data_IF_593006517487
#
_entry.id   IF_593006517487
#
_cell.length_a   1.000
_cell.length_b   1.000
_cell.length_c   1.000
_cell.angle_alpha   90.00
_cell.angle_beta   90.00
_cell.angle_gamma   90.00
#
_symmetry.space_group_name_H-M   'P 1'
#
loop_
_entity.id
_entity.type
_entity.pdbx_description
1 polymer ?
#
# COMPACT_ATOMS: atom_id res chain seq x y z
N UNK A 1 35.40 -1.56 12.10
CA UNK A 1 33.98 -2.19 11.39
C UNK A 1 32.75 -1.44 11.71
N UNK A 2 32.47 -1.42 13.23
CA UNK A 2 31.20 -1.02 13.58
C UNK A 2 30.73 0.34 13.17
N UNK A 3 31.52 1.07 13.47
CA UNK A 3 31.78 3.04 13.69
C UNK A 3 31.84 3.26 11.95
N UNK A 4 32.42 2.41 11.52
CA UNK A 4 32.15 2.97 9.81
C UNK A 4 30.59 2.78 9.31
N UNK A 5 30.32 1.26 9.58
CA UNK A 5 28.91 0.96 8.71
C UNK A 5 27.79 1.84 10.15
N UNK A 6 28.28 2.54 10.86
CA UNK A 6 27.38 3.03 12.04
C UNK A 6 27.42 4.61 10.87
N UNK A 7 28.22 5.02 11.10
CA UNK A 7 28.47 6.40 10.06
C UNK A 7 28.09 6.93 9.14
N UNK A 8 28.09 5.38 8.02
CA UNK A 8 27.07 5.10 7.23
C UNK A 8 26.23 5.05 6.64
N UNK A 9 25.18 4.52 7.86
CA UNK A 9 24.01 4.58 7.78
C UNK A 9 23.74 6.22 8.70
N UNK A 10 24.33 6.84 9.35
CA UNK A 10 24.12 8.18 9.81
C UNK A 10 23.97 9.24 8.42
N UNK A 11 25.00 9.02 7.53
CA UNK A 11 25.22 9.62 6.33
C UNK A 11 24.09 9.12 5.26
N UNK A 12 23.70 8.16 5.16
CA UNK A 12 21.96 7.62 4.47
C UNK A 12 21.14 8.39 5.49
N UNK A 13 21.03 8.69 6.86
CA UNK A 13 19.28 9.39 7.28
C UNK A 13 20.11 10.78 7.11
N UNK A 14 21.06 11.29 6.93
CA UNK A 14 20.71 12.62 6.53
C UNK A 14 20.61 13.04 5.04
N UNK A 15 20.63 11.87 3.86
CA UNK A 15 20.67 11.81 2.54
C UNK A 15 19.03 12.04 2.88
N UNK A 16 18.51 10.93 3.56
CA UNK A 16 17.13 10.59 3.42
C UNK A 16 16.14 11.89 4.37
N UNK A 17 16.74 12.67 4.91
CA UNK A 17 16.33 13.56 5.76
C UNK A 17 16.05 15.05 4.57
N UNK A 18 17.12 15.01 3.81
CA UNK A 18 17.42 15.70 2.80
C UNK A 18 16.48 15.70 1.72
N UNK A 19 16.42 14.06 1.30
CA UNK A 19 15.07 14.00 0.58
C UNK A 19 13.51 14.20 1.01
N UNK A 20 13.63 13.62 2.24
CA UNK A 20 12.16 13.75 2.79
C UNK A 20 11.63 15.54 3.14
N UNK A 21 12.57 16.49 2.99
CA UNK A 21 12.32 17.57 3.08
C UNK A 21 11.82 18.31 1.97
N UNK A 22 12.13 18.15 0.68
CA UNK A 22 12.04 18.06 -0.62
C UNK A 22 11.33 17.68 -1.38
N UNK A 23 10.89 16.31 -0.76
CA UNK A 23 9.47 15.08 -1.16
C UNK A 23 9.36 14.57 0.49
N UNK A 24 8.12 15.35 0.40
CA UNK A 24 7.78 14.22 2.11
C UNK A 24 6.44 13.32 2.07
N UNK A 25 6.45 13.19 0.90
CA UNK A 25 5.74 11.89 0.39
C UNK A 25 6.65 10.73 0.58
N UNK A 26 7.73 10.62 -0.11
CA UNK A 26 8.65 9.79 -0.30
C UNK A 26 9.49 9.51 0.63
N UNK A 27 9.65 10.51 2.05
CA UNK A 27 9.70 10.11 2.90
C UNK A 27 9.08 9.35 3.83
N UNK A 28 7.84 8.79 3.79
CA UNK A 28 6.96 8.10 4.36
C UNK A 28 7.31 6.61 3.66
N UNK A 29 7.70 6.82 2.23
CA UNK A 29 8.02 5.56 1.35
C UNK A 29 9.82 5.02 1.89
N UNK A 30 10.58 6.11 2.48
CA UNK A 30 11.77 5.92 3.18
C UNK A 30 11.70 5.25 4.41
N UNK A 31 10.71 5.75 5.60
CA UNK A 31 10.24 5.09 6.69
C UNK A 31 9.57 3.89 7.13
N UNK A 32 9.03 3.79 5.62
CA UNK A 32 8.62 2.17 5.00
C UNK A 32 9.84 0.94 5.07
N UNK A 33 10.93 1.45 4.21
CA UNK A 33 11.56 0.65 3.44
C UNK A 33 12.65 0.29 4.87
N UNK A 34 12.72 1.79 5.04
CA UNK A 34 13.93 1.40 6.33
C UNK A 34 13.72 0.71 7.62
N UNK A 35 12.40 1.22 8.14
CA UNK A 35 11.81 -0.14 8.87
C UNK A 35 12.12 -1.76 8.31
N UNK A 36 11.73 -2.20 7.52
CA UNK A 36 12.23 -3.44 7.13
C UNK A 36 13.62 -3.73 7.26
N UNK A 37 14.49 -3.07 7.14
CA UNK A 37 15.90 -3.23 7.82
C UNK A 37 16.64 -3.13 9.00
N UNK A 38 15.60 -1.99 9.53
CA UNK A 38 15.56 -1.89 11.23
C UNK A 38 16.49 -2.63 12.29
N UNK A 39 15.81 -3.35 12.39
CA UNK A 39 16.02 -4.58 13.21
C UNK A 39 17.07 -5.28 12.86
N UNK A 40 17.45 -5.70 12.05
CA UNK A 40 18.58 -6.52 11.30
C UNK A 40 20.29 -5.47 11.27
N UNK A 41 19.71 -4.32 10.71
CA UNK A 41 20.86 -3.36 11.09
C UNK A 41 21.25 -2.86 12.67
N UNK A 42 20.47 -3.36 13.46
CA UNK A 42 20.80 -2.88 14.86
C UNK A 42 21.28 -3.88 15.68
N UNK A 43 20.91 -5.42 15.22
CA UNK A 43 21.47 -6.61 15.25
C UNK A 43 22.92 -6.57 14.76
N UNK A 44 23.23 -6.24 13.80
CA UNK A 44 24.56 -6.43 12.96
C UNK A 44 25.58 -5.19 13.77
N UNK A 45 25.14 -3.96 14.00
CA UNK A 45 25.80 -2.91 14.66
C UNK A 45 26.40 -3.48 16.16
N UNK A 46 25.43 -4.39 16.53
CA UNK A 46 25.84 -4.76 18.15
C UNK A 46 26.57 -5.78 18.24
N UNK A 47 26.18 -6.74 17.25
CA UNK A 47 27.69 -7.61 16.93
C UNK A 47 28.78 -7.36 16.52
N UNK A 48 29.03 -5.88 16.02
CA UNK A 48 30.65 -5.54 15.50
C UNK A 48 30.91 -4.24 16.71
N UNK A 49 30.13 -4.92 17.96
CA UNK A 49 30.87 -4.48 18.95
C UNK A 49 30.73 -2.00 19.11
N UNK A 50 30.16 -1.96 18.32
CA UNK A 50 29.29 -0.69 18.31
C UNK A 50 28.97 0.25 19.41
N UNK A 51 29.99 1.26 19.76
CA UNK A 51 29.27 2.48 20.93
C UNK A 51 28.18 2.31 20.99
N UNK A 52 27.73 2.18 22.44
CA UNK A 52 26.24 2.32 22.60
C UNK A 52 25.72 3.62 22.12
N UNK A 53 26.36 4.60 22.44
CA UNK A 53 26.17 5.94 21.80
C UNK A 53 25.69 6.01 20.16
N UNK A 54 26.33 5.85 19.47
CA UNK A 54 26.18 5.53 17.59
C UNK A 54 25.20 4.45 17.42
N UNK A 55 25.07 3.03 18.48
CA UNK A 55 24.12 1.89 18.01
C UNK A 55 22.16 2.75 18.72
N UNK A 56 22.43 4.08 19.84
CA UNK A 56 21.04 5.02 20.51
C UNK A 56 21.14 6.06 19.19
N UNK A 57 21.91 6.15 18.56
CA UNK A 57 22.01 7.37 17.44
C UNK A 57 21.26 6.95 16.27
N UNK A 58 22.10 6.12 15.84
CA UNK A 58 21.28 5.20 14.88
C UNK A 58 19.68 4.55 15.24
N UNK A 59 19.49 4.07 16.47
CA UNK A 59 18.34 3.65 16.68
C UNK A 59 17.44 4.64 16.71
N UNK A 60 17.66 5.90 17.33
CA UNK A 60 16.60 7.43 16.94
C UNK A 60 16.29 7.79 15.74
N UNK A 61 16.85 6.78 14.03
CA UNK A 61 16.46 7.53 13.34
C UNK A 61 15.31 7.51 12.31
N UNK A 62 14.19 6.98 12.68
CA UNK A 62 12.59 6.26 12.40
C UNK A 62 12.18 7.80 13.38
N UNK A 63 12.30 8.12 14.86
CA UNK A 63 11.62 9.37 15.61
C UNK A 63 12.24 10.37 14.67
N UNK A 64 13.43 10.92 14.44
CA UNK A 64 14.23 12.08 13.95
C UNK A 64 13.03 12.08 11.83
N UNK A 65 13.02 11.29 11.69
CA UNK A 65 12.17 10.80 10.09
C UNK A 65 10.92 11.27 10.59
N UNK A 66 10.24 11.15 11.31
CA UNK A 66 8.78 10.95 11.85
C UNK A 66 8.68 12.52 12.68
N UNK A 67 9.81 12.86 13.09
CA UNK A 67 9.95 14.37 13.75
C UNK A 67 9.78 15.31 12.30
N UNK A 68 10.29 15.00 11.64
CA UNK A 68 10.72 15.48 10.48
C UNK A 68 9.47 15.69 9.99
N UNK A 69 8.50 14.49 9.16
CA UNK A 69 7.13 14.52 8.31
C UNK A 69 6.48 15.71 9.61
N UNK A 70 6.20 15.40 10.79
CA UNK A 70 5.27 16.49 11.60
C UNK A 70 5.78 17.46 11.71
N UNK A 71 6.99 18.05 11.54
CA UNK A 71 7.57 19.97 11.45
C UNK A 71 6.62 20.00 9.92
N UNK A 72 7.32 19.18 9.22
CA UNK A 72 6.22 19.50 7.55
C UNK A 72 5.07 19.71 7.55
N UNK A 73 4.19 18.73 8.00
CA UNK A 73 3.01 18.79 8.17
C UNK A 73 2.39 19.87 8.77
N UNK A 74 2.68 20.18 9.98
CA UNK A 74 2.27 20.94 11.24
C UNK A 74 2.69 22.94 10.17
N UNK A 75 3.89 23.30 10.03
CA UNK A 75 4.02 24.30 9.10
C UNK A 75 3.21 24.33 7.69
N UNK A 76 2.40 23.09 7.26
CA UNK A 76 1.74 22.94 5.74
C UNK A 76 0.39 23.44 6.95
N UNK A 77 -0.25 22.74 7.43
CA UNK A 77 -1.33 23.21 8.30
C UNK A 77 -1.34 24.46 8.82
N UNK A 78 -0.64 25.01 9.53
CA UNK A 78 -0.38 26.43 10.09
C UNK A 78 -0.10 27.34 8.78
N UNK A 79 0.17 27.54 7.27
CA UNK A 79 0.03 27.75 6.32
C UNK A 79 -1.67 28.54 5.69
N UNK A 80 -2.29 26.88 6.15
CA UNK A 80 -3.62 26.46 5.69
C UNK A 80 -4.77 27.37 6.18
N UNK A 81 -4.28 27.32 7.91
CA UNK A 81 -5.29 28.20 8.46
C UNK A 81 -5.23 29.39 8.16
N UNK A 82 -4.28 30.37 8.37
CA UNK A 82 -3.38 31.99 7.88
C UNK A 82 -4.59 32.23 6.37
N UNK A 83 -4.49 31.04 5.83
CA UNK A 83 -5.48 31.29 4.43
C UNK A 83 -6.87 30.72 4.46
N UNK A 84 -7.31 30.67 5.60
CA UNK A 84 -8.48 30.40 5.71
C UNK A 84 -9.33 28.94 5.25
N UNK A 85 -8.17 27.99 5.01
CA UNK A 85 -8.85 26.81 4.38
C UNK A 85 -8.83 25.62 5.67
N UNK A 86 -9.79 25.21 5.71
CA UNK A 86 -10.39 24.04 7.07
C UNK A 86 -11.15 23.07 5.54
N UNK A 87 -10.22 21.62 5.93
CA UNK A 87 -10.73 20.37 5.27
C UNK A 87 -11.65 20.45 6.66
N UNK A 88 -12.51 19.21 5.49
CA UNK A 88 -13.78 18.62 6.11
C UNK A 88 -13.06 17.21 7.06
N UNK A 89 -13.41 16.66 8.11
CA UNK A 89 -13.02 15.75 8.77
C UNK A 89 -13.62 14.55 8.43
N UNK A 90 -13.06 13.46 7.82
CA UNK A 90 -13.88 12.16 7.42
C UNK A 90 -14.20 11.40 8.39
N UNK A 91 -15.16 10.44 8.41
CA UNK A 91 -15.56 9.52 9.16
C UNK A 91 -14.43 8.72 10.25
N UNK A 92 -13.48 8.30 9.37
CA UNK A 92 -11.66 7.94 9.40
C UNK A 92 -10.64 8.53 10.24
N UNK A 93 -11.07 9.68 10.21
CA UNK A 93 -10.13 10.76 11.09
C UNK A 93 -10.84 10.63 12.51
N UNK A 94 -12.13 10.69 12.24
CA UNK A 94 -12.87 10.18 13.94
C UNK A 94 -12.53 9.05 14.41
N UNK A 95 -12.16 7.83 13.62
CA UNK A 95 -11.93 6.84 14.26
C UNK A 95 -10.25 6.89 14.97
N UNK A 96 -9.49 7.34 13.91
CA UNK A 96 -8.24 7.97 14.95
C UNK A 96 -7.67 8.69 15.98
N UNK A 97 -8.64 9.71 15.57
CA UNK A 97 -9.42 10.80 17.09
C UNK A 97 -9.54 9.76 18.18
N UNK A 98 -10.31 8.97 17.86
CA UNK A 98 -10.76 8.27 18.79
C UNK A 98 -9.61 7.27 19.29
N UNK A 99 -9.27 6.52 18.73
CA UNK A 99 -8.13 5.85 19.02
C UNK A 99 -6.94 6.78 19.78
N UNK A 100 -6.36 8.09 19.09
CA UNK A 100 -5.50 9.22 20.25
C UNK A 100 -5.87 9.28 21.65
N UNK A 101 -7.19 9.96 21.49
CA UNK A 101 -7.85 10.22 23.12
C UNK A 101 -7.81 8.80 23.76
N UNK A 102 -8.28 7.52 23.59
CA UNK A 102 -8.01 6.62 24.27
C UNK A 102 -6.21 6.00 24.76
N UNK A 103 -6.00 6.07 23.46
CA UNK A 103 -4.60 5.91 24.30
C UNK A 103 -3.74 7.05 25.21
N UNK A 104 -4.09 8.41 25.33
CA UNK A 104 -3.77 9.86 25.89
C UNK A 104 -4.23 9.46 26.79
N UNK A 105 -5.74 9.12 27.06
CA UNK A 105 -6.35 9.18 28.53
C UNK A 105 -5.55 7.86 29.22
N UNK A 106 -5.65 6.34 28.85
CA UNK A 106 -4.62 5.26 29.11
C UNK A 106 -3.47 5.77 29.95
N UNK A 107 -2.90 6.30 28.56
CA UNK A 107 -1.01 6.95 29.20
C UNK A 107 -1.33 8.23 30.62
N UNK A 108 -2.40 8.82 30.62
CA UNK A 108 -2.67 9.72 31.96
C UNK A 108 -3.39 9.04 33.57
N UNK A 109 -3.83 8.12 32.93
CA UNK A 109 -5.13 7.34 34.16
C UNK A 109 -3.39 7.16 35.01
N UNK A 110 -4.16 7.44 36.90
CA UNK A 110 -3.14 7.13 37.49
C UNK A 110 -3.34 5.38 37.64
N UNK A 111 -2.28 4.41 38.19
CA UNK A 111 -2.31 3.69 38.21
C UNK A 111 -3.49 2.70 39.43
N UNK A 112 -3.52 3.92 40.50
CA UNK A 112 -4.60 3.48 40.97
C UNK A 112 -5.77 3.09 40.69
N UNK A 113 -5.95 3.58 39.61
CA UNK A 113 -7.30 3.44 38.93
C UNK A 113 -7.58 2.20 38.08
N UNK A 114 -6.56 2.01 37.50
CA UNK A 114 -6.40 0.56 36.55
C UNK A 114 -5.64 -0.35 37.45
N UNK A 115 -5.49 -0.44 38.97
CA UNK A 115 -4.98 -1.52 39.36
C UNK A 115 -4.06 -2.82 38.53
N UNK A 116 -3.08 -2.20 37.95
CA UNK A 116 -2.38 -2.45 36.78
C UNK A 116 -0.99 -2.27 37.37
N UNK A 117 -0.23 -3.48 38.10
CA UNK A 117 1.35 -3.33 38.19
C UNK A 117 2.41 -2.70 37.67
N UNK A 118 2.03 -2.00 36.34
CA UNK A 118 2.79 -1.50 34.82
C UNK A 118 3.18 -0.47 35.99
N UNK A 119 4.68 0.15 35.47
CA UNK A 119 5.52 1.19 35.78
C UNK A 119 5.15 2.37 35.30
N UNK A 120 4.96 3.40 34.98
CA UNK A 120 4.88 4.65 34.37
C UNK A 120 6.14 4.18 33.21
N UNK A 121 7.45 3.65 33.04
CA UNK A 121 7.97 3.35 31.93
C UNK A 121 7.66 2.66 30.86
N UNK A 122 6.91 1.67 31.44
CA UNK A 122 6.29 0.57 30.81
C UNK A 122 5.01 0.87 30.15
N UNK A 123 4.08 2.57 30.54
CA UNK A 123 3.12 2.65 30.14
C UNK A 123 3.12 3.83 29.20
N UNK A 124 4.84 4.40 29.35
CA UNK A 124 4.77 5.51 28.27
C UNK A 124 5.62 4.38 26.72
N UNK A 125 5.83 3.33 27.11
CA UNK A 125 6.52 2.54 25.98
C UNK A 125 5.17 2.20 25.38
N UNK A 126 3.93 1.85 26.34
CA UNK A 126 2.55 1.22 24.98
C UNK A 126 2.34 2.53 24.54
N UNK A 127 2.16 3.63 25.02
CA UNK A 127 1.68 4.97 24.39
C UNK A 127 2.75 4.94 23.32
N UNK A 128 3.49 5.21 23.39
CA UNK A 128 5.26 5.54 22.12
C UNK A 128 4.38 4.21 21.36
N UNK A 129 3.62 2.98 21.25
CA UNK A 129 3.95 2.25 19.92
C UNK A 129 2.20 2.56 19.73
N UNK A 130 1.08 2.54 20.81
CA UNK A 130 -0.05 2.95 20.07
C UNK A 130 -0.03 4.30 19.48
N UNK A 131 0.23 5.39 19.68
CA UNK A 131 0.14 6.55 19.31
C UNK A 131 0.68 7.09 17.90
N UNK A 132 1.77 6.14 17.55
CA UNK A 132 2.31 6.01 16.14
C UNK A 132 1.27 5.65 14.81
N UNK A 133 0.05 4.88 15.25
CA UNK A 133 -0.96 4.70 14.77
C UNK A 133 -1.81 5.97 14.04
N UNK A 134 -2.38 6.78 15.12
CA UNK A 134 -2.85 7.72 14.42
C UNK A 134 -2.29 8.75 13.95
N UNK A 135 -1.06 8.77 14.71
CA UNK A 135 0.30 9.71 13.86
C UNK A 135 0.32 9.23 12.41
N UNK A 136 0.61 8.25 12.40
CA UNK A 136 0.92 7.75 10.62
C UNK A 136 -0.47 7.87 9.89
N UNK A 137 -1.22 8.34 10.42
CA UNK A 137 -2.52 7.91 9.61
C UNK A 137 -2.43 9.71 9.15
N UNK A 138 -2.45 10.62 10.73
CA UNK A 138 -2.81 11.65 9.79
C UNK A 138 -1.46 12.47 9.38
N UNK A 139 -0.30 12.19 8.90
CA UNK A 139 1.32 12.52 8.52
C UNK A 139 0.45 11.90 6.71
N UNK A 140 0.01 10.46 7.15
CA UNK A 140 -0.36 10.22 5.07
C UNK A 140 -1.22 10.48 4.65
N UNK A 141 -2.10 11.10 5.18
CA UNK A 141 -3.43 11.56 5.00
C UNK A 141 -2.93 13.18 4.43
N UNK A 142 -2.22 14.00 5.46
CA UNK A 142 -1.52 15.03 4.70
C UNK A 142 -0.49 15.21 3.90
N UNK A 143 0.05 14.30 3.67
CA UNK A 143 1.20 14.41 2.75
C UNK A 143 0.80 14.09 1.38
N UNK A 144 0.43 14.18 0.51
CA UNK A 144 -0.25 14.54 -0.62
C UNK A 144 0.96 14.17 -1.82
N UNK A 145 1.24 12.96 -2.57
CA UNK A 145 1.85 12.76 -3.97
C UNK A 145 2.09 14.26 -4.62
N UNK A 146 3.30 14.60 -4.58
CA UNK A 146 3.69 15.73 -6.00
C UNK A 146 3.12 15.51 -7.23
N UNK A 147 3.45 13.86 -7.75
CA UNK A 147 2.84 13.74 -9.09
C UNK A 147 2.70 12.48 -8.73
N UNK A 148 2.39 11.52 -10.10
CA UNK A 148 2.78 10.02 -10.39
C UNK A 148 3.86 9.49 -9.74
N UNK A 149 5.36 9.92 -10.44
CA UNK A 149 6.74 9.61 -10.02
C UNK A 149 6.66 9.89 -8.50
N UNK A 150 6.33 10.58 -7.52
CA UNK A 150 6.64 10.40 -6.18
C UNK A 150 5.43 8.91 -5.58
N UNK A 151 4.80 8.63 -6.37
CA UNK A 151 3.57 7.48 -5.70
C UNK A 151 4.35 6.44 -6.60
N UNK A 152 5.04 6.31 -7.57
CA UNK A 152 5.68 5.37 -8.46
C UNK A 152 6.60 4.89 -7.17
N UNK A 153 7.55 5.82 -6.61
CA UNK A 153 8.53 5.82 -5.71
C UNK A 153 8.42 4.92 -4.61
N UNK A 154 7.36 5.64 -3.88
CA UNK A 154 6.96 4.85 -2.71
C UNK A 154 6.21 3.90 -2.79
N UNK A 155 5.78 3.04 -4.09
CA UNK A 155 5.38 2.26 -4.19
C UNK A 155 6.21 1.57 -4.43
N UNK A 156 7.60 1.11 -5.16
CA UNK A 156 8.59 0.84 -5.60
C UNK A 156 9.75 0.67 -4.04
N UNK A 157 9.66 1.54 -3.26
CA UNK A 157 10.48 1.42 -2.30
C UNK A 157 9.54 -0.01 -1.36
N UNK A 158 8.49 0.71 -1.48
CA UNK A 158 7.25 -0.49 0.17
C UNK A 158 7.80 -2.07 -0.93
N UNK A 159 7.19 -2.73 -2.01
CA UNK A 159 7.49 -3.37 -2.63
C UNK A 159 9.04 -4.30 -3.15
N UNK A 160 9.91 -3.37 -3.54
CA UNK A 160 11.01 -3.64 -3.39
C UNK A 160 11.92 -3.77 -2.16
N UNK A 161 11.50 -3.22 -0.67
CA UNK A 161 12.01 -3.64 0.46
C UNK A 161 11.16 -4.82 0.81
N UNK A 162 10.00 -4.82 0.37
CA UNK A 162 9.30 -6.16 0.77
C UNK A 162 9.84 -7.36 0.24
N UNK A 163 10.02 -7.60 -1.00
CA UNK A 163 10.75 -8.23 -2.06
C UNK A 163 12.13 -8.74 -1.42
N UNK A 164 12.83 -7.82 -1.10
CA UNK A 164 14.26 -7.60 -0.75
C UNK A 164 14.29 -8.53 0.82
N UNK A 165 13.10 -8.70 1.11
CA UNK A 165 13.41 -9.01 3.00
C UNK A 165 13.00 -10.71 2.59
N UNK A 166 11.94 -10.58 1.48
CA UNK A 166 11.32 -12.02 1.35
C UNK A 166 12.24 -13.29 0.70
N UNK A 167 13.39 -12.31 0.24
CA UNK A 167 14.86 -12.70 -0.59
C UNK A 167 15.12 -13.37 0.93
N UNK A 168 15.81 -12.31 1.25
CA UNK A 168 16.64 -12.48 2.20
C UNK A 168 15.88 -13.66 3.30
N UNK A 169 15.08 -13.57 3.54
CA UNK A 169 14.01 -14.85 4.65
C UNK A 169 14.44 -16.20 3.55
N UNK A 170 14.02 -16.31 2.30
CA UNK A 170 14.27 -17.55 1.97
C UNK A 170 15.68 -17.74 1.67
N UNK A 171 16.45 -17.09 1.63
CA UNK A 171 17.80 -17.72 1.77
C UNK A 171 18.22 -18.17 3.15
N UNK A 172 18.42 -17.35 4.15
CA UNK A 172 18.15 -17.56 5.32
C UNK A 172 17.72 -19.02 6.16
N UNK A 173 16.63 -19.22 5.35
CA UNK A 173 15.85 -20.36 5.49
C UNK A 173 16.27 -21.58 5.69
N UNK A 174 17.18 -21.65 3.95
CA UNK A 174 17.86 -22.66 3.26
C UNK A 174 18.93 -22.85 3.34
N UNK A 175 19.72 -21.57 3.57
CA UNK A 175 21.64 -21.70 3.70
C UNK A 175 22.01 -21.51 5.06
N UNK A 176 21.26 -20.60 5.71
CA UNK A 176 22.11 -19.80 6.87
C UNK A 176 21.50 -20.61 7.87
N UNK A 177 22.59 -21.49 9.28
CA UNK A 177 22.18 -22.55 10.25
C UNK A 177 21.88 -21.50 11.30
N UNK A 178 20.62 -22.39 12.35
CA UNK A 178 20.78 -21.43 13.43
C UNK A 178 21.01 -21.33 13.99
N UNK A 179 22.24 -21.94 14.49
CA UNK A 179 23.15 -21.56 14.89
C UNK A 179 23.82 -20.02 15.16
N UNK A 180 24.13 -19.66 13.95
CA UNK A 180 24.75 -18.60 12.70
C UNK A 180 23.57 -17.50 13.14
N UNK A 181 22.44 -17.55 13.75
CA UNK A 181 21.80 -16.43 14.34
C UNK A 181 22.03 -16.00 15.52
N UNK A 182 22.01 -17.10 16.48
CA UNK A 182 22.69 -16.85 17.63
C UNK A 182 24.05 -16.21 17.45
N UNK A 183 24.87 -16.54 16.82
CA UNK A 183 26.72 -16.10 16.88
C UNK A 183 26.24 -14.82 16.17
N UNK A 184 25.23 -14.13 15.27
CA UNK A 184 25.42 -12.63 14.63
C UNK A 184 24.24 -11.75 15.98
N UNK A 185 23.78 -12.36 16.72
CA UNK A 185 23.83 -11.39 18.16
C UNK A 185 22.17 -11.52 18.32
N UNK A 186 20.98 -11.87 18.03
CA UNK A 186 20.11 -11.74 18.22
C UNK A 186 19.49 -11.95 19.50
N UNK A 187 20.32 -12.70 20.35
CA UNK A 187 19.82 -12.57 21.66
C UNK A 187 20.82 -11.37 22.59
N UNK A 188 21.68 -10.55 22.02
CA UNK A 188 22.01 -9.36 22.68
C UNK A 188 21.22 -8.28 21.76
N UNK A 189 20.18 -8.68 20.53
CA UNK A 189 19.30 -7.78 20.20
C UNK A 189 17.72 -7.20 21.47
N UNK A 190 18.02 -8.66 21.20
CA UNK A 190 16.83 -9.22 22.62
C UNK A 190 16.64 -8.58 23.71
N UNK A 191 17.59 -8.62 24.13
CA UNK A 191 18.48 -8.72 25.56
C UNK A 191 18.03 -6.90 25.69
N UNK A 192 18.32 -5.79 24.52
CA UNK A 192 18.56 -4.33 24.65
C UNK A 192 17.12 -4.25 24.47
N UNK A 193 16.13 -4.76 24.03
CA UNK A 193 14.49 -4.52 24.13
C UNK A 193 14.25 -4.33 25.21
N UNK A 194 14.62 -5.75 26.55
CA UNK A 194 14.03 -5.78 27.31
C UNK A 194 13.39 -7.35 27.49
N UNK A 195 13.64 -8.33 26.39
CA UNK A 195 12.93 -9.42 26.19
C UNK A 195 13.89 -10.21 26.77
N UNK A 196 13.55 -11.63 27.40
CA UNK A 196 14.29 -12.44 27.63
C UNK A 196 13.08 -14.31 27.60
N UNK A 197 13.99 -14.32 26.26
CA UNK A 197 13.22 -15.78 25.88
C UNK A 197 13.43 -16.84 26.31
N UNK A 198 12.46 -17.81 26.50
CA UNK A 198 13.11 -19.47 26.51
C UNK A 198 12.76 -20.36 25.87
N UNK A 199 12.77 -19.60 24.62
CA UNK A 199 13.15 -20.60 23.57
C UNK A 199 14.32 -21.27 22.99
N UNK A 200 14.87 -22.28 22.50
CA UNK A 200 15.89 -23.09 21.90
C UNK A 200 17.07 -21.90 21.70
N UNK A 201 18.28 -22.09 22.34
CA UNK A 201 19.18 -21.03 22.38
C UNK A 201 18.53 -20.33 22.93
N UNK A 202 17.86 -19.14 23.37
CA UNK A 202 17.47 -18.19 24.04
C UNK A 202 17.00 -17.21 22.96
N UNK A 203 15.91 -17.93 22.18
CA UNK A 203 15.35 -17.25 20.91
C UNK A 203 13.99 -17.23 21.50
N UNK A 204 13.60 -16.53 20.61
CA UNK A 204 12.09 -16.18 20.90
C UNK A 204 11.05 -17.53 19.96
N UNK A 205 10.19 -17.84 21.19
CA UNK A 205 9.24 -19.23 20.99
C UNK A 205 9.10 -19.38 19.65
N UNK A 206 8.60 -17.89 19.07
CA UNK A 206 7.94 -17.54 17.57
C UNK A 206 9.00 -18.33 16.60
N UNK A 207 10.27 -18.31 16.54
CA UNK A 207 10.96 -18.91 15.62
C UNK A 207 11.10 -20.05 15.51
N UNK A 208 10.33 -21.16 15.70
CA UNK A 208 10.08 -22.47 15.38
C UNK A 208 8.68 -22.56 15.59
N UNK A 209 7.90 -23.63 14.55
CA UNK A 209 7.07 -24.17 14.91
C UNK A 209 7.16 -25.42 15.64
N UNK A 210 6.60 -26.04 16.24
CA UNK A 210 6.38 -27.18 17.07
C UNK A 210 5.60 -28.61 15.87
N UNK A 211 6.34 -29.38 15.68
CA UNK A 211 5.68 -30.19 15.17
C UNK A 211 4.51 -30.86 15.69
N UNK A 212 3.16 -31.79 15.49
CA UNK A 212 2.97 -32.98 16.08
C UNK A 212 3.80 -34.15 16.81
N UNK A 213 4.83 -34.14 16.44
CA UNK A 213 5.94 -35.20 16.43
C UNK A 213 6.93 -35.23 17.87
N UNK A 214 6.75 -33.57 17.81
CA UNK A 214 7.69 -32.85 18.61
C UNK A 214 8.92 -32.37 18.05
N UNK A 215 9.14 -32.61 16.87
CA UNK A 215 9.90 -31.35 16.12
C UNK A 215 9.89 -30.44 15.71
N UNK A 216 11.02 -29.14 15.75
CA UNK A 216 11.10 -27.84 15.99
C UNK A 216 11.75 -27.65 13.99
N UNK A 217 10.67 -27.04 13.30
CA UNK A 217 10.81 -26.40 12.05
C UNK A 217 11.01 -24.71 12.35
N UNK A 218 12.28 -24.32 11.86
CA UNK A 218 12.75 -23.09 12.07
C UNK A 218 11.47 -22.21 10.55
N UNK A 219 11.16 -21.33 11.27
CA UNK A 219 10.21 -20.21 10.05
C UNK A 219 11.18 -19.12 9.56
N UNK A 220 10.71 -18.31 8.62
CA UNK A 220 10.92 -17.02 8.15
C UNK A 220 11.57 -16.26 9.21
N UNK A 221 12.18 -15.31 9.26
CA UNK A 221 12.18 -14.34 10.42
C UNK A 221 12.83 -13.27 9.80
N UNK A 222 13.73 -13.07 8.64
CA UNK A 222 14.36 -11.99 7.54
C UNK A 222 14.94 -11.04 8.29
N UNK A 223 15.14 -9.87 7.88
CA UNK A 223 15.81 -8.69 8.59
C UNK A 223 14.78 -8.04 9.82
N UNK A 224 13.47 -8.77 9.97
CA UNK A 224 12.76 -8.33 11.05
C UNK A 224 12.92 -9.07 12.10
N UNK A 225 13.39 -10.29 12.27
CA UNK A 225 14.12 -10.99 13.05
C UNK A 225 12.62 -11.55 14.10
N UNK A 226 11.64 -12.03 13.02
CA UNK A 226 10.29 -12.63 13.27
C UNK A 226 9.18 -12.72 11.93
N UNK A 227 8.72 -14.03 12.37
CA UNK A 227 7.80 -14.07 11.21
C UNK A 227 6.47 -13.44 11.00
N UNK A 228 6.18 -12.91 11.91
CA UNK A 228 4.93 -12.46 12.44
C UNK A 228 5.26 -10.92 11.48
N UNK A 229 6.54 -10.51 11.40
CA UNK A 229 6.48 -9.40 10.20
C UNK A 229 7.08 -9.50 9.58
N UNK A 230 7.64 -10.18 8.55
CA UNK A 230 7.47 -10.81 7.17
C UNK A 230 5.89 -10.77 6.67
N UNK A 231 5.22 -11.96 7.45
CA UNK A 231 4.02 -12.35 6.97
C UNK A 231 2.67 -10.84 7.12
N UNK A 232 2.66 -10.32 7.83
CA UNK A 232 1.79 -9.20 7.89
C UNK A 232 2.32 -7.93 7.02
N UNK A 233 3.74 -7.79 6.81
CA UNK A 233 4.48 -7.07 5.68
C UNK A 233 3.80 -7.33 4.28
N UNK A 234 3.85 -8.48 4.25
CA UNK A 234 3.35 -9.69 2.82
C UNK A 234 1.87 -9.03 2.59
N UNK A 235 1.02 -9.45 3.74
CA UNK A 235 -0.15 -8.73 3.94
C UNK A 235 -0.55 -7.84 2.90
N UNK A 236 0.09 -6.87 3.74
CA UNK A 236 -0.10 -5.32 3.47
C UNK A 236 0.67 -4.78 2.10
N UNK A 237 1.50 -5.51 1.98
CA UNK A 237 2.15 -5.18 0.23
C UNK A 237 1.50 -5.46 -0.83
N UNK A 238 0.52 -6.82 -0.73
CA UNK A 238 -0.42 -7.88 -1.60
C UNK A 238 -1.43 -6.51 -2.19
N UNK A 239 -2.08 -5.84 -1.86
CA UNK A 239 -3.19 -5.07 -2.69
C UNK A 239 -2.09 -4.24 -3.07
N UNK A 240 -0.94 -3.59 -2.56
CA UNK A 240 -0.09 -2.39 -3.53
C UNK A 240 0.68 -3.35 -4.65
N UNK A 241 0.99 -4.54 -4.94
CA UNK A 241 1.35 -5.16 -5.35
C UNK A 241 0.85 -5.03 -6.55
N UNK A 242 -0.74 -5.78 -6.31
CA UNK A 242 -1.47 -5.92 -7.41
C UNK A 242 -1.69 -4.43 -8.20
N UNK A 243 -1.99 -3.39 -7.45
CA UNK A 243 -2.27 -2.15 -8.04
C UNK A 243 -0.84 -1.95 -8.86
N UNK A 244 0.45 -2.06 -8.88
CA UNK A 244 1.94 -1.66 -8.80
C UNK A 244 1.70 -2.41 -10.55
N UNK A 245 1.53 -3.65 -10.59
CA UNK A 245 1.13 -4.31 -12.06
C UNK A 245 0.04 -3.85 -12.82
N UNK A 246 -1.15 -3.43 -12.48
CA UNK A 246 -2.02 -3.00 -13.41
C UNK A 246 -1.46 -1.62 -13.75
N UNK A 247 -1.04 -0.82 -12.97
CA UNK A 247 -0.31 0.16 -13.29
C UNK A 247 0.79 0.45 -14.36
N UNK A 248 1.42 -1.14 -14.39
CA UNK A 248 2.92 -0.85 -15.33
C UNK A 248 2.60 -1.72 -17.00
N UNK A 249 1.29 -2.00 -16.97
CA UNK A 249 0.50 -2.87 -17.82
C UNK A 249 1.18 -2.19 -19.70
N UNK A 250 1.45 -0.70 -19.94
CA UNK A 250 1.93 -0.57 -20.84
C UNK A 250 3.15 -0.84 -21.00
N UNK A 251 4.55 -1.10 -20.11
CA UNK A 251 6.21 -1.16 -19.82
C UNK A 251 5.96 -2.84 -19.29
N UNK A 252 6.31 -3.73 -20.15
CA UNK A 252 6.27 -4.84 -20.35
C UNK A 252 7.50 -5.53 -19.26
N UNK A 253 8.82 -5.39 -19.52
CA UNK A 253 9.61 -5.19 -18.43
C UNK A 253 9.35 -4.71 -16.68
N UNK A 254 8.74 -3.14 -16.97
CA UNK A 254 8.24 -3.37 -15.38
C UNK A 254 7.28 -4.29 -14.61
N UNK A 255 6.72 -4.59 -15.63
CA UNK A 255 5.33 -5.35 -15.28
C UNK A 255 5.84 -6.67 -14.59
N UNK A 256 7.10 -7.43 -15.56
CA UNK A 256 7.58 -8.39 -15.00
C UNK A 256 8.21 -8.18 -14.10
N UNK A 257 8.94 -7.30 -13.29
CA UNK A 257 9.63 -6.80 -12.07
C UNK A 257 8.59 -6.99 -11.23
N UNK A 258 7.37 -5.89 -11.44
CA UNK A 258 6.56 -6.10 -10.54
C UNK A 258 5.72 -7.34 -10.06
N UNK A 259 5.35 -7.95 -10.73
CA UNK A 259 5.33 -9.71 -10.78
C UNK A 259 6.17 -10.59 -9.99
N UNK A 260 7.51 -10.24 -10.29
CA UNK A 260 8.96 -11.28 -9.34
C UNK A 260 8.78 -10.45 -7.99
N UNK A 261 8.28 -9.28 -7.80
CA UNK A 261 8.84 -8.48 -6.66
C UNK A 261 7.57 -9.16 -5.79
N UNK A 262 6.16 -9.23 -6.23
CA UNK A 262 5.06 -9.13 -6.03
C UNK A 262 5.40 -11.05 -5.26
N UNK A 263 5.76 -12.27 -6.37
CA UNK A 263 5.73 -12.87 -6.00
C UNK A 263 6.77 -13.66 -4.66
N UNK A 264 7.67 -12.82 -4.74
CA UNK A 264 9.16 -12.96 -3.74
C UNK A 264 7.71 -12.25 -2.45
N UNK A 265 7.06 -11.41 -2.54
CA UNK A 265 6.30 -11.03 -1.35
C UNK A 265 5.54 -12.25 -0.52
N UNK A 266 5.12 -13.18 -1.52
CA UNK A 266 4.09 -13.94 -1.47
C UNK A 266 4.73 -15.39 -0.70
N UNK A 267 5.90 -15.64 -1.40
CA UNK A 267 6.81 -16.81 -1.22
C UNK A 267 7.21 -16.16 -0.16
N UNK A 268 7.45 -15.73 0.71
CA UNK A 268 8.16 -14.42 2.33
C UNK A 268 7.12 -15.11 3.12
N UNK A 269 5.44 -14.48 2.69
CA UNK A 269 4.03 -14.55 3.62
C UNK A 269 4.38 -16.72 3.77
N UNK A 270 4.36 -17.35 2.12
CA UNK A 270 4.19 -18.39 2.79
C UNK A 270 4.99 -19.70 3.95
N UNK A 271 6.24 -18.76 3.43
CA UNK A 271 7.73 -19.68 4.63
C UNK A 271 7.37 -18.95 6.03
N UNK A 272 6.64 -17.97 5.98
CA UNK A 272 6.50 -17.53 7.68
C UNK A 272 5.45 -18.64 8.46
N UNK A 273 5.19 -19.47 7.54
CA UNK A 273 4.36 -20.43 8.33
C UNK A 273 2.81 -19.98 9.60
N UNK A 274 2.63 -18.81 9.04
CA UNK A 274 1.42 -18.06 10.24
C UNK A 274 -0.06 -18.50 9.33
N UNK A 275 -0.40 -19.37 9.84
CA UNK A 275 -2.08 -20.22 9.53
C UNK A 275 -3.56 -19.06 9.35
N UNK A 276 -3.03 -17.83 10.48
CA UNK A 276 -4.03 -16.67 10.44
C UNK A 276 -3.86 -15.95 9.24
N UNK A 277 -2.01 -15.62 8.72
CA UNK A 277 -1.74 -14.54 7.63
C UNK A 277 -2.01 -14.71 6.05
N UNK A 278 -1.61 -16.47 5.74
CA UNK A 278 -2.26 -17.30 4.71
C UNK A 278 -4.19 -17.49 4.71
N UNK A 279 -4.69 -17.31 5.74
CA UNK A 279 -6.33 -17.30 5.87
C UNK A 279 -6.31 -16.04 5.19
N UNK A 280 -5.57 -15.03 6.02
CA UNK A 280 -5.96 -13.66 5.82
C UNK A 280 -5.43 -13.19 4.20
N UNK A 281 -4.85 -13.63 3.64
CA UNK A 281 -4.02 -13.49 2.25
C UNK A 281 -5.42 -13.88 1.19
N UNK A 282 -5.49 -14.94 1.43
CA UNK A 282 -6.33 -15.89 0.80
C UNK A 282 -7.98 -14.77 0.39
N UNK A 283 -8.83 -14.59 1.75
CA UNK A 283 -9.33 -13.59 1.89
C UNK A 283 -9.41 -12.27 1.14
N UNK A 284 -7.93 -11.84 1.26
CA UNK A 284 -7.86 -10.43 0.68
C UNK A 284 -7.35 -10.44 -0.97
N UNK A 285 -7.27 -11.51 -1.83
CA UNK A 285 -7.37 -12.03 -2.95
C UNK A 285 -8.64 -12.25 -3.29
N UNK A 286 -9.56 -13.14 -2.76
CA UNK A 286 -10.65 -12.84 -2.70
C UNK A 286 -11.44 -11.58 -2.90
N UNK A 287 -11.25 -10.67 -2.15
CA UNK A 287 -11.46 -9.32 -2.31
C UNK A 287 -10.80 -8.53 -3.64
N UNK A 288 -9.97 -8.27 -3.44
CA UNK A 288 -8.92 -8.09 -4.58
C UNK A 288 -10.15 -8.47 -6.32
N UNK A 289 -10.06 -9.92 -6.36
CA UNK A 289 -10.41 -10.35 -7.46
C UNK A 289 -11.85 -9.39 -7.47
N UNK A 290 -12.86 -9.36 -7.06
CA UNK A 290 -14.07 -9.21 -6.67
C UNK A 290 -13.92 -7.57 -7.26
N UNK A 291 -13.21 -7.28 -6.76
CA UNK A 291 -13.37 -5.31 -6.44
C UNK A 291 -12.35 -5.24 -8.05
N UNK A 292 -11.98 -5.47 -8.39
CA UNK A 292 -11.35 -5.63 -9.89
C UNK A 292 -12.19 -6.26 -11.07
N UNK A 293 -12.99 -7.57 -10.67
CA UNK A 293 -14.05 -7.62 -11.36
C UNK A 293 -15.60 -6.74 -11.67
N UNK A 294 -15.71 -6.12 -10.60
CA UNK A 294 -16.68 -5.44 -10.24
C UNK A 294 -16.67 -3.97 -9.98
N UNK A 295 -16.48 -3.35 -10.64
CA UNK A 295 -16.00 -1.95 -10.39
C UNK A 295 -17.08 -1.04 -10.12
N UNK A 296 -18.39 -1.68 -9.94
CA UNK A 296 -19.41 -0.91 -9.29
C UNK A 296 -19.41 -1.23 -7.79
N UNK A 297 -18.45 -2.06 -7.45
CA UNK A 297 -18.26 -2.29 -6.03
C UNK A 297 -17.09 -1.38 -4.82
N UNK A 298 -16.23 -0.89 -6.13
CA UNK A 298 -15.03 0.17 -6.42
C UNK A 298 -15.78 1.38 -5.74
N UNK A 299 -17.34 1.72 -6.27
CA UNK A 299 -17.84 2.81 -6.06
C UNK A 299 -18.58 2.47 -4.90
N UNK A 300 -18.80 1.58 -4.45
CA UNK A 300 -19.21 1.99 -2.77
C UNK A 300 -17.91 2.43 -1.71
N UNK A 301 -16.66 2.49 -1.79
CA UNK A 301 -15.34 2.48 -0.78
C UNK A 301 -15.58 3.44 -0.87
N UNK A 302 -15.85 4.06 0.63
CA UNK A 302 -16.33 5.53 1.18
C UNK A 302 -15.19 6.32 0.97
N UNK A 303 -15.01 7.24 -0.24
CA UNK A 303 -13.55 8.05 0.25
C UNK A 303 -13.58 9.24 -1.23
N UNK A 304 -13.11 10.01 -1.08
CA UNK A 304 -13.26 11.51 -2.10
C UNK A 304 -12.72 10.99 -2.66
N UNK A 305 -12.18 9.96 -3.50
CA UNK A 305 -12.03 9.58 -5.10
C UNK A 305 -13.16 9.96 -6.21
N UNK A 306 -14.60 9.82 -5.56
CA UNK A 306 -15.86 10.49 -6.77
C UNK A 306 -15.43 11.62 -6.45
N UNK A 307 -15.18 12.76 -6.21
CA UNK A 307 -14.68 14.13 -6.34
C UNK A 307 -13.69 14.13 -7.02
N UNK A 308 -12.50 13.77 -6.94
CA UNK A 308 -11.37 14.07 -7.37
C UNK A 308 -11.86 12.77 -9.21
N UNK A 309 -12.02 11.91 -8.60
CA UNK A 309 -12.29 11.52 -10.64
C UNK A 309 -13.80 12.50 -11.33
N UNK A 310 -14.24 13.14 -10.43
CA UNK A 310 -15.25 13.20 -11.42
C UNK A 310 -14.56 15.19 -11.58
N UNK A 311 -13.71 15.57 -11.05
CA UNK A 311 -12.50 16.79 -11.33
C UNK A 311 -11.73 16.17 -12.32
N UNK A 312 -11.33 14.86 -12.63
CA UNK A 312 -10.23 14.92 -13.30
C UNK A 312 -10.99 13.94 -14.65
N UNK A 313 -12.18 13.91 -14.65
CA UNK A 313 -12.92 13.48 -15.46
C UNK A 313 -13.38 14.70 -16.50
N UNK A 314 -13.63 16.10 -15.40
CA UNK A 314 -14.33 17.06 -16.07
C UNK A 314 -13.41 17.72 -16.73
N UNK A 315 -11.78 17.25 -16.15
CA UNK A 315 -10.67 18.09 -17.07
C UNK A 315 -10.29 17.21 -18.51
N UNK A 316 -10.40 15.83 -18.26
CA UNK A 316 -10.41 15.56 -19.41
C UNK A 316 -11.28 15.62 -21.01
N UNK A 317 -12.60 15.87 -20.33
CA UNK A 317 -14.00 16.59 -21.06
C UNK A 317 -13.53 18.00 -21.58
N UNK A 318 -12.90 18.34 -20.90
CA UNK A 318 -12.94 20.35 -21.52
C UNK A 318 -11.60 19.81 -22.62
N UNK A 319 -10.68 18.57 -22.53
CA UNK A 319 -9.41 18.70 -23.34
C UNK A 319 -9.34 18.00 -24.66
N UNK A 320 -10.85 17.46 -24.50
CA UNK A 320 -11.57 16.75 -26.07
C UNK A 320 -12.95 17.70 -26.87
N UNK A 321 -12.15 19.18 -26.43
CA UNK A 321 -13.13 19.90 -27.57
C UNK A 321 -12.65 19.68 -28.55
N UNK A 322 -13.24 19.38 -29.66
CA UNK A 322 -12.09 19.67 -31.03
C UNK A 322 -11.76 21.24 -31.21
N UNK A 323 -10.29 21.40 -30.75
CA UNK A 323 -10.17 22.76 -31.65
C UNK A 323 -10.91 23.10 -33.04
N UNK A 324 -11.91 23.68 -33.11
CA UNK A 324 -12.54 23.92 -34.10
C UNK A 324 -11.42 25.12 -34.66
N UNK A 325 -10.34 24.99 -35.50
CA UNK A 325 -9.51 25.94 -36.04
C UNK A 325 -10.53 26.98 -36.82
N UNK A 326 -9.88 28.29 -36.63
CA UNK A 326 -10.73 29.34 -37.68
C UNK A 326 -10.41 28.97 -38.88
N UNK A 327 -11.31 29.16 -39.58
CA UNK A 327 -10.84 29.43 -40.73
C UNK A 327 -9.99 30.12 -41.20
N UNK A 328 -8.55 30.07 -42.19
CA UNK A 328 -7.86 30.67 -42.53
C UNK A 328 -8.56 31.59 -43.52
N UNK A 329 -8.47 33.01 -43.09
CA UNK A 329 -9.01 33.86 -43.87
C UNK A 329 -8.02 33.75 -45.22
N UNK A 330 -8.07 34.04 -46.57
CA UNK A 330 -7.46 34.13 -47.45
C UNK A 330 -7.05 35.93 -47.61
N UNK A 331 -6.21 36.47 -46.65
CA UNK A 331 -5.86 37.51 -46.63
C UNK A 331 -4.98 37.38 -47.81
N UNK A 332 -5.86 38.12 -49.68
CA UNK A 332 -5.56 39.34 -50.28
C UNK A 332 -4.00 39.69 -50.04
N UNK A 333 -3.06 39.66 -50.76
CA UNK A 333 -1.60 40.69 -50.85
C UNK A 333 -1.73 41.31 -51.72
N UNK A 334 -2.20 42.15 -51.52
CA UNK A 334 -2.33 43.78 -52.19
C UNK A 334 -1.31 44.47 -51.25
N UNK A 335 -0.30 44.68 -52.32
CA UNK A 335 1.06 46.31 -52.44
C UNK A 335 1.50 45.76 -53.51
N UNK A 336 2.10 45.61 -54.33
CA UNK A 336 1.59 47.58 -54.82
C UNK A 336 3.25 47.73 -55.77
N UNK A 337 3.38 47.71 -57.34
CA UNK A 337 4.35 47.79 -58.04
C UNK A 337 3.77 48.74 -59.08
N UNK A 338 3.99 50.08 -58.98
CA UNK A 338 3.65 50.93 -59.93
C UNK A 338 4.80 51.18 -61.05
N UNK A 339 4.65 51.08 -61.88
CA UNK A 339 5.21 51.91 -63.50
C UNK A 339 4.93 51.46 -64.52
N UNK A 340 4.42 51.86 -65.10
CA UNK A 340 4.71 52.07 -66.83
C UNK A 340 4.35 51.96 -67.94
N UNK A 341 3.70 52.63 -68.95
CA UNK A 341 3.99 52.61 -70.64
C UNK A 341 2.84 51.13 -71.19
N UNK A 342 1.65 52.28 -71.76
CA UNK A 342 1.11 52.88 -73.04
C UNK A 342 1.18 51.62 -74.29
N UNK A 343 0.14 51.63 -75.23
CA UNK A 343 -1.44 51.19 -75.25
C UNK A 343 -1.00 50.07 -77.12
N UNK A 344 -2.00 49.54 -76.95
CA UNK A 344 -2.75 49.00 -78.29
C UNK A 344 -3.64 48.10 -77.71
N UNK A 345 -5.16 48.17 -77.68
CA UNK A 345 -5.85 48.66 -79.01
C UNK A 345 -6.91 47.25 -79.60
N UNK A 346 -7.77 47.68 -80.25
CA UNK A 346 -9.07 46.47 -80.55
C UNK A 346 -9.81 45.65 -79.24
N UNK A 347 -11.21 46.17 -79.55
CA UNK A 347 -12.06 45.65 -80.47
C UNK A 347 -13.11 44.73 -80.19
N UNK A 348 -14.40 44.75 -80.32
CA UNK A 348 -15.79 43.47 -80.26
C UNK A 348 -15.49 42.50 -78.97
N UNK A 349 -16.71 42.43 -78.16
CA UNK A 349 -18.38 42.51 -78.68
C UNK A 349 -18.78 41.29 -78.42
N UNK A 350 -20.16 41.42 -77.87
CA UNK A 350 -21.50 40.65 -77.81
C UNK A 350 -21.28 39.53 -76.43
N UNK A 351 -22.69 40.16 -76.29
CA UNK A 351 -23.87 39.23 -75.85
C UNK A 351 -24.05 37.56 -75.11
N UNK A 352 -25.33 37.76 -74.43
CA UNK A 352 -25.61 36.24 -74.05
C UNK A 352 -26.01 36.17 -72.78
N UNK A 353 -26.87 36.45 -71.75
CA UNK A 353 -28.38 35.72 -72.02
C UNK A 353 -28.16 34.73 -71.43
N UNK A 354 -29.64 34.21 -70.39
CA UNK A 354 -30.34 33.36 -69.99
C UNK A 354 -30.09 32.07 -68.83
N UNK A 355 -31.25 32.11 -68.23
CA UNK A 355 -31.77 30.94 -68.01
C UNK A 355 -31.14 30.89 -66.13
N UNK A 356 -32.93 30.54 -65.33
CA UNK A 356 -34.07 29.99 -65.28
C UNK A 356 -33.46 28.09 -65.00
N UNK A 357 -34.12 28.11 -63.65
CA UNK A 357 -34.87 27.45 -63.43
C UNK A 357 -34.38 26.87 -61.57
N UNK A 358 -35.45 27.54 -60.54
CA UNK A 358 -35.33 26.11 -59.38
C UNK A 358 -36.85 25.23 -60.16
N UNK A 359 -37.39 24.13 -58.85
CA UNK A 359 -37.12 24.20 -57.82
C UNK A 359 -36.94 22.76 -57.26
N UNK A 360 -36.85 22.61 -56.22
CA UNK A 360 -37.86 21.38 -55.42
C UNK A 360 -37.72 21.06 -54.07
N UNK A 361 -38.27 20.54 -53.20
CA UNK A 361 -38.29 19.73 -51.74
C UNK A 361 -38.03 18.65 -51.80
N UNK A 362 -37.31 18.18 -50.63
CA UNK A 362 -37.94 17.27 -49.92
C UNK A 362 -37.43 17.36 -48.42
N UNK A 363 -37.96 17.14 -46.91
CA UNK A 363 -37.99 16.18 -46.13
C UNK A 363 -36.84 16.22 -45.39
N UNK A 364 -37.05 15.84 -44.12
CA UNK A 364 -36.18 15.26 -42.96
C UNK A 364 -36.18 14.18 -42.81
N UNK A 365 -35.50 13.30 -42.11
CA UNK A 365 -35.78 13.07 -40.95
C UNK A 365 -34.63 12.80 -39.53
N UNK A 366 -34.90 13.23 -38.30
CA UNK A 366 -34.22 13.16 -37.20
C UNK A 366 -33.81 11.44 -37.24
N UNK A 367 -32.81 11.18 -36.28
CA UNK A 367 -31.98 9.59 -35.63
C UNK A 367 -32.32 9.96 -34.21
N UNK A 368 -33.55 9.13 -33.60
CA UNK A 368 -33.61 8.44 -32.38
C UNK A 368 -32.52 7.49 -32.91
N UNK A 369 -31.42 6.89 -32.07
CA UNK A 369 -30.96 5.53 -31.40
C UNK A 369 -31.45 4.81 -30.31
N UNK A 370 -32.16 3.97 -30.96
CA UNK A 370 -32.44 3.22 -29.55
C UNK A 370 -31.58 2.07 -29.14
N UNK A 371 -31.60 1.83 -28.33
CA UNK A 371 -31.02 0.81 -27.19
C UNK A 371 -31.38 -0.31 -27.56
N UNK A 372 -30.32 -1.38 -27.72
CA UNK A 372 -30.35 -3.06 -28.20
C UNK A 372 -31.25 -3.90 -27.18
N UNK A 373 -32.63 -4.23 -27.64
CA UNK A 373 -33.15 -5.19 -26.95
C UNK A 373 -32.88 -6.74 -27.00
N UNK A 374 -31.58 -7.16 -26.75
CA UNK A 374 -30.86 -8.35 -26.57
C UNK A 374 -30.45 -8.85 -25.15
N UNK A 375 -30.80 -8.02 -24.29
CA UNK A 375 -30.26 -8.45 -23.09
C UNK A 375 -31.68 -9.17 -22.15
N UNK A 376 -32.76 -9.22 -22.56
CA UNK A 376 -33.38 -9.44 -21.57
C UNK A 376 -34.02 -10.88 -22.35
N UNK A 377 -33.92 -11.48 -23.45
CA UNK A 377 -34.19 -13.19 -23.77
C UNK A 377 -33.33 -13.87 -23.12
N UNK A 378 -31.80 -13.68 -22.37
CA UNK A 378 -31.55 -14.53 -22.32
C UNK A 378 -31.54 -14.58 -20.34
N UNK A 379 -32.68 -14.33 -19.78
CA UNK A 379 -32.74 -14.72 -18.52
C UNK A 379 -34.24 -15.19 -18.20
N UNK A 380 -35.10 -15.21 -19.40
CA UNK A 380 -36.04 -15.97 -19.42
C UNK A 380 -35.84 -17.27 -19.66
N UNK A 381 -34.89 -18.32 -19.90
CA UNK A 381 -34.69 -19.75 -20.25
C UNK A 381 -33.94 -20.16 -19.16
N UNK A 382 -33.77 -20.22 -17.96
CA UNK A 382 -32.83 -20.71 -17.11
C UNK A 382 -34.13 -20.96 -15.70
N UNK A 383 -35.29 -20.51 -16.31
CA UNK A 383 -35.75 -20.83 -14.91
C UNK A 383 -37.46 -21.78 -15.08
N UNK A 384 -37.05 -23.10 -15.99
CA UNK A 384 -37.89 -23.83 -15.81
C UNK A 384 -37.66 -25.00 -16.20
N UNK A 385 -37.04 -26.29 -15.28
CA UNK A 385 -37.23 -27.60 -15.81
C UNK A 385 -36.11 -28.72 -14.30
N UNK A 386 -37.60 -29.27 -13.58
CA UNK A 386 -37.01 -30.29 -13.23
C UNK A 386 -37.18 -30.52 -11.64
N UNK A 387 -38.14 -30.81 -10.99
CA UNK A 387 -38.32 -31.25 -10.07
C UNK A 387 -38.45 -32.87 -10.11
N UNK A 388 -37.72 -33.71 -8.85
CA UNK A 388 -37.86 -35.02 -8.34
C UNK A 388 -37.02 -36.32 -8.59
N UNK A 389 -36.08 -36.44 -7.79
CA UNK A 389 -36.46 -38.05 -7.49
C UNK A 389 -35.91 -38.47 -6.40
N UNK A 390 -36.46 -39.42 -5.21
CA UNK A 390 -36.44 -40.44 -4.22
C UNK A 390 -35.21 -40.63 -3.45
N UNK A 391 -35.60 -40.77 -2.45
CA UNK A 391 -34.79 -41.86 -1.51
C UNK A 391 -34.80 -42.73 -1.44
N UNK A 392 -34.23 -43.73 -0.51
CA UNK A 392 -33.78 -44.97 0.33
C UNK A 392 -32.56 -45.09 0.06
N UNK A 393 -31.21 -45.70 1.09
CA UNK A 393 -31.68 -46.29 2.50
C UNK A 393 -30.49 -47.28 2.92
N UNK A 394 -30.58 -47.36 4.00
CA UNK A 394 -29.63 -48.47 4.46
C UNK A 394 -27.97 -47.86 5.27
N UNK A 395 -28.13 -47.61 6.56
CA UNK A 395 -27.94 -49.22 7.29
C UNK A 395 -26.17 -49.68 7.43
N UNK A 396 -25.11 -49.47 8.71
CA UNK A 396 -26.14 -50.13 10.02
C UNK A 396 -24.41 -49.66 10.66
N UNK A 397 -24.21 -49.57 12.09
CA UNK A 397 -23.43 -50.34 12.56
C UNK A 397 -22.39 -49.18 13.58
N UNK A 398 -22.56 -49.52 15.28
CA UNK A 398 -21.97 -48.54 16.69
C UNK A 398 -20.78 -49.80 16.79
N UNK A 399 -20.43 -50.14 18.04
CA UNK A 399 -20.54 -49.08 19.09
C UNK A 399 -18.72 -48.74 20.04
N UNK A 400 -19.21 -47.82 20.84
CA UNK A 400 -18.43 -47.82 21.41
C UNK A 400 -17.13 -46.70 22.20
N UNK A 401 -17.42 -46.32 23.61
CA UNK A 401 -16.32 -45.86 24.48
C UNK A 401 -16.51 -44.54 25.23
N UNK A 402 -16.81 -44.97 26.44
CA UNK A 402 -17.45 -44.02 27.52
C UNK A 402 -16.07 -42.75 27.86
N UNK A 403 -16.66 -41.71 28.28
CA UNK A 403 -16.23 -40.51 28.88
C UNK A 403 -15.49 -40.40 30.23
N UNK A 404 -14.22 -40.71 30.52
CA UNK A 404 -13.28 -40.03 31.89
C UNK A 404 -13.23 -39.07 32.01
N UNK A 405 -13.47 -38.32 33.66
CA UNK A 405 -13.46 -37.21 34.12
C UNK A 405 -11.75 -36.77 34.74
N UNK A 406 -11.61 -35.59 34.91
CA UNK A 406 -11.27 -34.89 35.74
C UNK A 406 -9.78 -35.22 36.67
N UNK A 407 -8.86 -34.09 37.03
CA UNK A 407 -7.71 -34.85 37.56
C UNK A 407 -7.28 -34.44 38.85
N UNK A 408 -6.02 -35.94 39.70
CA UNK A 408 -5.70 -36.11 40.65
C UNK A 408 -4.65 -35.11 40.81
N UNK A 409 -4.11 -34.42 41.50
CA UNK A 409 -3.23 -33.45 42.60
C UNK A 409 -2.02 -34.69 42.80
N UNK A 410 -1.06 -33.98 42.74
CA UNK A 410 0.37 -34.76 43.71
C UNK A 410 1.47 -34.07 43.19
N UNK A 411 2.53 -33.32 44.00
CA UNK A 411 3.70 -33.40 44.28
C UNK A 411 4.51 -32.62 43.09
N UNK A 412 4.81 -31.22 43.48
CA UNK A 412 6.38 -30.55 43.36
C UNK A 412 6.71 -30.02 44.53
N UNK A 413 7.43 -31.13 45.19
CA UNK A 413 8.61 -30.40 46.10
C UNK A 413 10.03 -30.57 45.97
N UNK A 414 10.88 -29.79 45.79
CA UNK A 414 12.26 -29.79 46.11
C UNK A 414 13.45 -30.30 44.86
N UNK A 415 14.60 -29.49 44.66
CA UNK A 415 15.83 -29.79 44.45
C UNK A 415 15.94 -29.55 42.99
N UNK A 416 16.69 -28.60 43.20
CA UNK A 416 18.02 -27.76 43.68
C UNK A 416 19.12 -26.89 43.44
#
# INVERSE_FOLDING_TARGET
MGVVLALALLCLLALGLWWTWRRPFVGLGLLVAGFAFHSFLLMVLLRLGTPAVLVRAFQGWKEILIAALTVIVLMRIWRELRTGRSGLLLFTDWIAIGLAVITIVYFLLPESILHSGTNFAQRLVGFRVIALIPLIYFLARRLEPAGDADLQTVLWLAMGAGAIVSLFGVFELFFVPTRTWIDWGVNQYTQILGFKYNGPGGMPPNFFVTLPDGTLLRRVVSTYISPLGVAYTGLLLFPLGVVLIDRQRARSSAKWLAIAALTLVLIGVMFAVTRLALFALVGEAGLMWLLLRRGWIAALVPGDLRQRQLRAGALRLSDRRPQVRPAASLRSRDRGLDRSLRPAGGDWGKRGARDVRRPGHHRRPAVCRLLPARALERVARLSGGAEGFAGRGAAADRPCGRPRAAPGHGDQRRLG
#
